data_IF_966857974327
#
_entry.id   IF_966857974327
#
_cell.length_a   1.000
_cell.length_b   1.000
_cell.length_c   1.000
_cell.angle_alpha   90.00
_cell.angle_beta   90.00
_cell.angle_gamma   90.00
#
_symmetry.space_group_name_H-M   'P 1'
#
loop_
_entity.id
_entity.type
_entity.pdbx_description
1 polymer ?
#
# COMPACT_ATOMS: atom_id res chain seq x y z
N UNK A 1 -7.36 9.67 -15.06
CA UNK A 1 -6.90 9.89 -13.98
C UNK A 1 -7.52 9.15 -12.32
N UNK A 2 -7.15 8.84 -11.58
CA UNK A 2 -8.26 8.08 -10.67
C UNK A 2 -8.81 9.24 -9.58
N UNK A 3 -10.24 9.41 -9.53
CA UNK A 3 -10.70 9.85 -8.81
C UNK A 3 -10.24 10.16 -7.16
N UNK A 4 -9.29 8.52 -6.55
CA UNK A 4 -8.67 8.90 -5.06
C UNK A 4 -7.76 9.46 -5.08
N UNK A 5 -7.15 10.17 -6.18
CA UNK A 5 -6.32 11.78 -5.80
C UNK A 5 -6.92 12.61 -5.52
N UNK A 6 -8.29 12.77 -5.07
CA UNK A 6 -8.58 14.19 -4.93
C UNK A 6 -9.11 13.89 -3.76
N UNK A 7 -9.06 12.98 -2.92
CA UNK A 7 -9.18 12.59 -1.38
C UNK A 7 -7.85 13.17 -0.33
N UNK A 8 -8.43 12.90 0.93
CA UNK A 8 -7.16 13.98 1.64
C UNK A 8 -7.46 12.21 2.84
N UNK A 9 -6.00 12.16 3.67
CA UNK A 9 -5.01 12.50 3.20
C UNK A 9 -4.58 11.48 1.77
N UNK A 10 -4.12 13.14 0.67
CA UNK A 10 -3.40 12.90 -0.26
C UNK A 10 -2.20 11.86 -0.30
N UNK A 11 -1.77 11.60 0.67
CA UNK A 11 -0.29 10.50 0.65
C UNK A 11 -0.91 9.36 0.79
N UNK A 12 -1.89 9.13 1.47
CA UNK A 12 -2.76 7.40 1.79
C UNK A 12 -3.51 6.96 0.18
N UNK A 13 -4.17 7.50 -0.16
CA UNK A 13 -4.82 7.56 -1.40
C UNK A 13 -4.17 7.58 -2.14
N UNK A 14 -3.09 8.52 -3.02
CA UNK A 14 -1.63 8.32 -3.59
C UNK A 14 -1.14 6.86 -3.87
N UNK A 15 -0.78 6.18 -2.44
CA UNK A 15 -0.13 5.39 -2.33
C UNK A 15 -1.32 3.85 -2.55
N UNK A 16 -2.55 4.13 -1.91
CA UNK A 16 -3.74 3.37 -1.68
C UNK A 16 -3.95 2.92 -3.44
N UNK A 17 -4.24 4.06 -4.60
CA UNK A 17 -4.02 4.03 -5.86
C UNK A 17 -3.53 3.12 -6.97
N UNK A 18 -1.86 3.76 -6.62
CA UNK A 18 -0.57 2.82 -6.64
C UNK A 18 -0.81 1.18 -6.29
N UNK A 19 -1.64 1.23 -5.02
CA UNK A 19 -1.42 0.08 -4.79
C UNK A 19 -2.73 -1.12 -5.70
N UNK A 20 -3.50 -0.63 -6.16
CA UNK A 20 -4.94 -1.34 -6.89
C UNK A 20 -4.47 -1.13 -7.95
N UNK A 21 -3.17 -0.73 -8.37
CA UNK A 21 -2.34 -0.49 -9.99
C UNK A 21 -1.58 -1.67 -10.22
N UNK A 22 -1.58 -2.16 -9.38
CA UNK A 22 -0.53 -3.27 -8.88
C UNK A 22 -1.14 -4.75 -9.20
N UNK A 23 -1.13 -5.80 -10.02
CA UNK A 23 -1.80 -7.34 -9.41
C UNK A 23 -1.06 -7.48 -8.38
N UNK A 24 -2.00 -7.91 -7.16
CA UNK A 24 -1.44 -8.46 -5.75
C UNK A 24 -2.41 -9.31 -5.17
N UNK A 25 -2.67 -10.50 -6.12
CA UNK A 25 -3.45 -11.51 -5.74
C UNK A 25 -2.76 -12.75 -4.48
N UNK A 26 -3.57 -13.17 -3.07
CA UNK A 26 -2.90 -14.03 -2.63
C UNK A 26 -2.00 -15.20 -3.23
N UNK A 27 -0.90 -15.68 -2.97
CA UNK A 27 0.07 -16.44 -3.53
C UNK A 27 0.56 -15.96 -4.74
N UNK A 28 0.49 -14.76 -5.55
CA UNK A 28 1.13 -14.00 -6.29
C UNK A 28 1.97 -12.45 -5.93
N UNK A 29 2.12 -12.37 -5.22
CA UNK A 29 2.65 -11.19 -4.65
C UNK A 29 4.00 -10.53 -5.00
N UNK A 30 4.57 -11.28 -6.23
CA UNK A 30 5.58 -10.95 -6.53
C UNK A 30 5.71 -9.27 -6.94
N UNK A 31 4.92 -8.70 -7.98
CA UNK A 31 4.80 -7.49 -8.24
C UNK A 31 4.67 -6.59 -7.16
N UNK A 32 3.64 -6.59 -6.13
CA UNK A 32 3.69 -5.99 -4.95
C UNK A 32 5.07 -5.67 -4.13
N UNK A 33 5.45 -6.71 -3.75
CA UNK A 33 6.96 -6.74 -2.63
C UNK A 33 7.71 -6.14 -3.82
N UNK A 34 8.21 -6.56 -5.21
CA UNK A 34 9.08 -5.99 -5.76
C UNK A 34 8.69 -3.64 -5.85
N UNK A 35 7.45 -3.50 -5.90
CA UNK A 35 6.65 -2.31 -6.14
C UNK A 35 7.68 -2.04 -4.46
N UNK A 36 7.20 -2.19 -3.38
CA UNK A 36 7.53 -2.16 -2.31
C UNK A 36 9.10 -1.79 -1.99
N UNK A 37 9.51 -2.90 -2.62
CA UNK A 37 10.99 -2.24 -2.85
C UNK A 37 11.14 -0.99 -3.43
N UNK A 38 11.27 -1.14 -4.48
CA UNK A 38 11.65 0.08 -5.18
C UNK A 38 10.84 1.66 -4.49
N UNK A 39 9.44 1.62 -3.74
CA UNK A 39 9.50 2.18 -2.55
C UNK A 39 10.61 2.75 -1.59
N UNK A 40 10.99 1.88 -1.33
CA UNK A 40 12.13 1.39 -0.21
C UNK A 40 13.32 2.85 -0.86
N UNK A 41 13.66 2.10 -1.73
CA UNK A 41 14.66 2.45 -2.78
C UNK A 41 14.90 3.65 -2.90
N UNK A 42 13.41 4.48 -3.67
CA UNK A 42 13.71 5.59 -4.17
C UNK A 42 13.65 6.51 -3.10
N UNK A 43 12.70 6.31 -1.82
CA UNK A 43 12.80 6.88 -0.65
C UNK A 43 14.19 6.98 0.12
N UNK A 44 15.33 6.43 -0.25
CA UNK A 44 16.85 5.79 0.26
C UNK A 44 16.02 5.44 1.54
N UNK A 45 14.71 4.60 2.06
CA UNK A 45 14.68 3.42 3.46
C UNK A 45 15.04 2.67 3.20
N UNK A 46 16.17 2.22 4.17
CA UNK A 46 16.34 0.84 4.56
C UNK A 46 15.55 -0.30 4.93
N UNK A 47 16.01 -1.21 4.17
CA UNK A 47 15.01 -2.29 3.73
C UNK A 47 15.40 -3.87 4.14
N UNK A 48 14.55 -4.47 4.45
CA UNK A 48 14.97 -5.68 4.07
C UNK A 48 13.62 -6.83 3.65
N UNK A 49 14.15 -7.52 2.50
CA UNK A 49 12.79 -8.84 1.96
C UNK A 49 13.86 -10.10 2.79
N UNK A 50 12.89 -10.45 3.40
CA UNK A 50 13.15 -11.85 3.51
C UNK A 50 13.12 -13.23 2.51
N UNK A 51 13.34 -14.45 2.83
CA UNK A 51 13.19 -15.52 1.68
C UNK A 51 11.64 -15.85 1.72
N UNK A 52 10.54 -15.52 2.45
CA UNK A 52 9.44 -15.60 2.42
C UNK A 52 8.26 -14.56 1.65
N UNK A 53 9.31 -13.61 1.62
CA UNK A 53 8.44 -12.32 0.59
C UNK A 53 8.40 -10.88 1.43
N UNK A 54 8.57 -10.89 2.88
CA UNK A 54 8.43 -9.97 3.79
C UNK A 54 9.12 -8.71 3.65
N UNK A 55 9.06 -7.67 3.60
CA UNK A 55 9.72 -6.29 3.50
C UNK A 55 9.59 -5.54 4.70
N UNK A 56 10.53 -5.15 5.52
CA UNK A 56 11.22 -4.71 6.42
C UNK A 56 11.72 -3.75 6.40
N UNK A 57 10.87 -2.46 6.37
CA UNK A 57 11.40 -0.84 6.42
C UNK A 57 11.52 -0.16 7.63
N UNK A 58 12.26 0.22 7.42
CA UNK A 58 13.12 1.13 8.84
C UNK A 58 13.39 2.54 8.61
N UNK A 59 12.98 3.59 9.56
CA UNK A 59 12.99 4.76 9.21
C UNK A 59 13.30 5.07 10.77
N UNK A 60 14.70 5.82 10.77
CA UNK A 60 15.02 6.52 12.00
C UNK A 60 14.41 7.49 12.44
N UNK A 61 13.87 8.08 14.04
CA UNK A 61 13.41 8.88 14.87
C UNK A 61 13.89 10.07 13.85
N UNK A 62 12.70 10.98 14.07
CA UNK A 62 13.80 12.59 13.45
C UNK A 62 14.29 12.96 14.58
N UNK A 63 15.00 14.27 14.76
CA UNK A 63 15.69 15.15 15.43
C UNK A 63 15.18 15.02 16.47
N UNK A 64 15.87 15.17 17.56
CA UNK A 64 15.02 14.90 19.39
C UNK A 64 14.25 13.72 19.42
N UNK A 65 13.93 13.14 18.51
CA UNK A 65 12.75 12.33 19.33
C UNK A 65 13.56 10.42 19.37
N UNK A 66 15.28 10.50 19.09
CA UNK A 66 15.27 9.38 18.94
C UNK A 66 15.19 8.87 20.66
N UNK A 67 15.07 9.25 21.48
CA UNK A 67 14.71 8.79 22.90
C UNK A 67 13.08 7.90 23.12
N UNK A 68 12.14 8.17 22.31
CA UNK A 68 11.06 7.78 22.11
C UNK A 68 10.66 6.46 21.94
N UNK A 69 9.78 5.34 21.80
CA UNK A 69 9.23 4.40 21.81
C UNK A 69 9.30 3.98 20.45
N UNK A 70 10.18 2.71 20.18
CA UNK A 70 9.77 2.55 18.50
C UNK A 70 8.43 2.11 18.35
N UNK A 71 7.64 2.35 17.14
CA UNK A 71 6.45 1.85 16.88
C UNK A 71 6.68 1.00 15.51
N UNK A 72 6.07 -0.02 15.20
CA UNK A 72 6.08 -0.65 13.96
C UNK A 72 4.59 -0.89 13.43
N UNK A 73 4.04 -0.94 12.74
CA UNK A 73 3.22 -0.80 11.57
C UNK A 73 3.78 -1.49 10.41
N UNK A 74 2.39 -2.55 10.77
CA UNK A 74 2.35 -4.16 10.20
C UNK A 74 1.03 -4.13 8.96
N UNK A 75 1.21 -4.39 8.14
CA UNK A 75 0.14 -4.81 7.37
C UNK A 75 0.26 -6.04 6.33
N UNK A 76 -0.51 -6.64 5.83
CA UNK A 76 -0.53 -7.90 4.24
C UNK A 76 -0.52 -7.13 3.28
N UNK A 77 0.19 -6.99 2.26
CA UNK A 77 0.08 -6.77 1.01
C UNK A 77 -0.54 -7.76 -0.15
N UNK A 78 -1.08 -8.67 0.09
CA UNK A 78 -2.21 -9.23 -1.01
C UNK A 78 -3.13 -9.28 -0.30
N UNK A 79 -4.05 -9.80 -1.38
CA UNK A 79 -5.63 -9.61 -1.44
C UNK A 79 -6.59 -10.94 -1.64
N UNK A 80 -7.34 -10.89 -1.35
CA UNK A 80 -8.41 -12.25 -1.94
C UNK A 80 -9.17 -11.82 -3.47
N UNK A 81 -9.03 -12.61 -3.93
CA UNK A 81 -8.74 -12.25 -5.58
C UNK A 81 -10.65 -12.98 -5.70
N UNK A 82 -11.25 -12.04 -5.91
CA UNK A 82 -13.13 -11.99 -6.44
C UNK A 82 -13.59 -11.39 -6.78
N UNK A 83 -14.71 -11.71 -7.98
CA UNK A 83 -15.16 -11.10 -9.08
C UNK A 83 -16.38 -11.44 -8.94
N UNK A 84 -17.65 -10.89 -9.62
CA UNK A 84 -18.88 -10.92 -10.41
C UNK A 84 -18.39 -11.78 -10.95
N UNK A 85 -19.78 -12.48 -11.66
CA UNK A 85 -19.61 -13.97 -12.30
C UNK A 85 -20.04 -13.40 -13.62
N UNK A 86 -20.27 -12.05 -13.59
CA UNK A 86 -20.42 -11.38 -15.14
C UNK A 86 -19.29 -10.63 -15.77
N UNK A 87 -17.85 -10.48 -14.49
CA UNK A 87 -16.88 -9.31 -14.58
C UNK A 87 -15.49 -10.10 -15.83
N UNK A 88 -15.21 -9.54 -16.39
CA UNK A 88 -13.94 -9.73 -17.08
C UNK A 88 -13.37 -9.42 -16.80
N UNK A 89 -11.93 -10.24 -15.54
CA UNK A 89 -10.97 -9.78 -14.88
C UNK A 89 -9.86 -10.78 -14.97
N UNK A 90 -8.97 -10.63 -15.12
CA UNK A 90 -7.81 -11.44 -14.62
C UNK A 90 -7.22 -10.67 -13.60
N UNK A 91 -6.57 -11.47 -12.49
CA UNK A 91 -6.29 -10.82 -11.08
C UNK A 91 -4.60 -11.11 -11.36
N UNK A 92 -3.69 -11.72 -12.33
CA UNK A 92 -2.85 -11.38 -12.66
C UNK A 92 -2.12 -10.54 -13.28
N UNK A 93 -3.10 -10.05 -14.15
CA UNK A 93 -2.41 -8.90 -15.34
C UNK A 93 -3.19 -7.71 -15.15
N UNK A 94 -4.29 -7.57 -14.45
CA UNK A 94 -5.47 -6.61 -14.28
C UNK A 94 -5.60 -5.53 -13.18
N UNK A 95 -5.30 -4.12 -13.12
CA UNK A 95 -5.18 -3.86 -12.11
C UNK A 95 -7.17 -3.83 -11.70
N UNK A 96 -7.23 -3.43 -9.98
CA UNK A 96 -8.14 -2.98 -9.59
C UNK A 96 -8.51 -2.16 -9.98
N UNK A 97 -10.30 -1.46 -9.88
CA UNK A 97 -10.74 -0.51 -10.49
C UNK A 97 -11.19 0.12 -9.40
N UNK A 98 -10.48 1.12 -8.71
CA UNK A 98 -11.82 1.78 -7.36
C UNK A 98 -12.72 2.94 -7.89
N UNK A 99 -13.50 3.15 -7.32
CA UNK A 99 -14.43 4.49 -7.54
C UNK A 99 -14.72 4.60 -6.71
N UNK A 100 -15.31 6.09 -6.73
CA UNK A 100 -15.72 6.89 -5.44
C UNK A 100 -17.54 6.47 -5.59
N UNK A 101 -18.22 5.88 -4.60
CA UNK A 101 -19.97 6.01 -4.73
C UNK A 101 -20.32 6.47 -3.73
N UNK A 102 -20.59 7.94 -3.41
CA UNK A 102 -21.53 8.70 -2.07
C UNK A 102 -19.79 8.70 -1.41
N UNK A 103 -20.38 8.26 -0.31
CA UNK A 103 -19.14 8.35 1.21
C UNK A 103 -18.59 7.00 1.00
N UNK A 104 -18.34 6.09 -0.31
CA UNK A 104 -17.25 5.06 -0.17
C UNK A 104 -16.69 4.58 -1.23
N UNK A 105 -15.67 3.93 -1.06
CA UNK A 105 -14.42 3.61 -2.01
C UNK A 105 -14.77 2.49 -2.52
N UNK A 106 -15.32 2.13 -3.53
CA UNK A 106 -15.82 0.66 -4.22
C UNK A 106 -14.66 0.01 -5.44
N UNK A 107 -14.11 -1.22 -5.25
CA UNK A 107 -13.82 -1.69 -6.35
C UNK A 107 -14.79 -2.07 -7.65
N UNK A 108 -15.26 -1.76 -8.96
CA UNK A 108 -15.84 -2.18 -10.15
C UNK A 108 -15.73 -3.29 -10.45
N UNK A 109 -16.83 -4.75 -9.88
CA UNK A 109 -17.19 -5.81 -10.46
C UNK A 109 -15.48 -6.66 -9.31
N UNK A 110 -15.09 -6.18 -8.95
CA UNK A 110 -14.15 -7.49 -7.98
C UNK A 110 -13.98 -6.57 -6.72
N UNK A 111 -13.28 -7.49 -6.00
CA UNK A 111 -13.23 -7.58 -4.69
C UNK A 111 -11.77 -5.84 -4.77
N UNK A 112 -11.84 -4.53 -3.54
CA UNK A 112 -11.36 -4.08 -3.58
C UNK A 112 -9.55 -4.04 -3.27
N UNK A 113 -9.79 -5.37 -2.44
CA UNK A 113 -8.15 -5.00 -1.51
C UNK A 113 -7.77 -3.96 -0.18
N UNK A 114 -8.89 -3.49 -0.15
CA UNK A 114 -8.79 -2.06 1.22
C UNK A 114 -8.40 -3.18 2.16
N UNK A 115 -8.34 -4.57 2.46
CA UNK A 115 -7.90 -5.37 3.78
C UNK A 115 -6.87 -6.14 3.30
N UNK A 116 -5.68 -5.84 3.48
CA UNK A 116 -5.00 -4.81 3.41
C UNK A 116 -4.84 -4.00 3.28
N UNK A 117 -4.75 -3.44 2.06
CA UNK A 117 -4.09 -2.18 0.90
C UNK A 117 -4.08 -0.99 1.67
N UNK A 118 -5.07 -0.78 2.02
CA UNK A 118 -5.25 0.55 3.05
C UNK A 118 -3.94 0.96 3.93
N UNK A 119 -3.54 -0.47 4.79
CA UNK A 119 -2.94 0.13 5.89
C UNK A 119 -1.36 -0.35 5.34
N UNK A 120 -1.02 -1.28 4.33
CA UNK A 120 -0.42 -0.61 3.78
C UNK A 120 -0.01 0.31 3.02
N UNK A 121 -0.95 1.37 2.52
CA UNK A 121 -0.66 3.15 1.93
C UNK A 121 -0.55 3.55 2.97
N UNK A 122 -1.23 3.40 4.58
CA UNK A 122 -1.25 4.26 5.17
C UNK A 122 0.24 4.25 5.83
N UNK A 123 1.31 3.38 6.24
CA UNK A 123 2.65 3.26 6.43
C UNK A 123 3.17 3.58 5.31
N UNK A 124 2.99 3.26 3.99
CA UNK A 124 3.99 4.36 3.17
C UNK A 124 3.69 6.11 3.20
N UNK A 125 2.71 5.73 3.71
CA UNK A 125 2.67 7.56 3.28
C UNK A 125 3.08 8.10 4.75
N UNK A 126 3.31 7.41 5.42
CA UNK A 126 4.01 7.50 7.18
C UNK A 126 5.41 7.99 6.46
N UNK A 127 6.08 6.48 6.25
CA UNK A 127 7.65 6.63 5.41
C UNK A 127 7.63 7.53 4.70
N UNK A 128 6.94 8.29 3.82
CA UNK A 128 7.69 9.26 2.96
C UNK A 128 7.24 10.62 3.46
N UNK A 129 6.50 10.44 3.98
CA UNK A 129 6.22 11.90 4.80
C UNK A 129 7.46 12.09 5.89
N UNK A 130 7.93 13.81 5.29
CA UNK A 130 9.17 14.23 5.72
C UNK A 130 8.92 15.44 6.86
N UNK A 131 7.87 15.79 7.23
CA UNK A 131 7.02 16.58 7.58
C UNK A 131 6.86 16.22 9.13
N UNK A 132 6.57 15.02 9.55
CA UNK A 132 6.19 14.46 10.49
C UNK A 132 7.07 14.39 11.03
N UNK A 133 6.84 14.72 12.76
CA UNK A 133 7.83 14.21 14.03
C UNK A 133 7.89 12.60 14.89
N UNK A 134 8.57 11.92 14.96
CA UNK A 134 8.52 10.88 15.24
C UNK A 134 9.83 9.95 15.77
N UNK A 135 9.75 9.36 16.49
CA UNK A 135 10.32 8.11 17.01
C UNK A 135 10.74 7.25 15.88
N UNK A 136 11.62 6.43 16.72
CA UNK A 136 12.17 5.51 15.25
C UNK A 136 10.97 4.12 14.98
#
# INVERSE_FOLDING_TARGET
MSELLNLEPKGLWKHFDKICSIPHPSKHEEKIVAALVEFAKENNIEYKLDEVGNVIMRKPATKGMENRKGVILQAHCDMVPQKNNDTKHDFLTDPILPRIEGEWVKATGTTLGADNGIGVAAALAVLEDKTLEHGP
#
